data_IF_791443315408
#
_entry.id   IF_791443315408
#
_cell.length_a   1.000
_cell.length_b   1.000
_cell.length_c   1.000
_cell.angle_alpha   90.00
_cell.angle_beta   90.00
_cell.angle_gamma   90.00
#
_symmetry.space_group_name_H-M   'P 1'
#
loop_
_entity.id
_entity.type
_entity.pdbx_description
1 polymer ?
#
# COMPACT_ATOMS: atom_id res chain seq x y z
N UNK A 1 20.94 13.18 16.52
CA UNK A 1 20.24 11.93 17.73
C UNK A 1 18.95 12.20 18.05
N UNK A 2 18.01 11.75 17.29
CA UNK A 2 16.26 12.10 17.66
C UNK A 2 16.01 10.59 18.34
N UNK A 3 15.38 10.74 20.00
CA UNK A 3 15.04 9.71 20.62
C UNK A 3 13.70 9.07 19.97
N UNK A 4 13.77 7.89 19.21
CA UNK A 4 12.44 7.18 18.71
C UNK A 4 11.84 6.99 20.15
N UNK A 5 10.74 7.60 20.80
CA UNK A 5 10.12 7.20 21.58
C UNK A 5 9.09 6.34 20.94
N UNK A 6 9.49 5.22 21.29
CA UNK A 6 8.55 3.95 21.22
C UNK A 6 7.73 3.43 22.49
N UNK A 7 6.67 4.12 22.33
CA UNK A 7 5.89 3.89 23.85
C UNK A 7 5.84 2.30 24.09
N UNK A 8 6.96 2.42 25.04
CA UNK A 8 6.90 1.28 25.95
C UNK A 8 5.32 0.74 26.36
N UNK A 9 4.99 -0.21 26.03
CA UNK A 9 4.08 -0.53 26.63
C UNK A 9 4.21 -1.91 27.58
N UNK A 10 3.49 -1.22 28.98
CA UNK A 10 4.34 -2.11 30.06
C UNK A 10 3.26 -3.57 29.68
N UNK A 11 4.76 -4.57 29.56
CA UNK A 11 4.33 -5.84 29.25
C UNK A 11 3.31 -6.54 30.01
N UNK A 12 2.61 -5.80 31.34
CA UNK A 12 1.48 -6.69 31.92
C UNK A 12 -0.06 -6.75 31.16
N UNK A 13 0.53 -5.89 29.39
CA UNK A 13 -0.83 -6.49 28.42
C UNK A 13 -0.88 -8.09 28.91
N UNK A 14 0.19 -8.65 28.65
CA UNK A 14 -0.01 -10.32 28.14
C UNK A 14 -0.23 -11.13 29.01
N UNK A 15 -0.74 -10.38 30.62
CA UNK A 15 -1.80 -11.17 31.61
C UNK A 15 -2.90 -10.93 30.98
N UNK A 16 -3.23 -10.12 30.18
CA UNK A 16 -4.70 -9.36 29.67
C UNK A 16 -5.66 -10.58 29.36
N UNK A 17 -6.74 -10.11 29.31
CA UNK A 17 -7.73 -10.94 28.03
C UNK A 17 -7.11 -10.54 26.44
N UNK A 18 -7.67 -11.54 26.04
CA UNK A 18 -7.52 -11.30 24.38
C UNK A 18 -8.98 -10.87 23.25
N UNK A 19 -8.92 -10.57 22.55
CA UNK A 19 -10.18 -9.87 21.65
C UNK A 19 -9.49 -11.13 20.41
N UNK A 20 -10.65 -11.42 19.88
CA UNK A 20 -10.81 -12.02 18.78
C UNK A 20 -11.05 -11.47 17.35
N UNK A 21 -10.11 -11.35 16.17
CA UNK A 21 -10.72 -10.51 15.24
C UNK A 21 -10.79 -11.70 13.83
N UNK A 22 -12.24 -11.63 13.36
CA UNK A 22 -12.07 -12.48 12.57
C UNK A 22 -12.15 -11.69 11.01
N UNK A 23 -11.21 -12.11 10.10
CA UNK A 23 -10.64 -11.04 8.93
C UNK A 23 -11.35 -12.03 7.58
N UNK A 24 -11.10 -11.08 6.53
CA UNK A 24 -11.75 -11.53 4.97
C UNK A 24 -12.70 -12.28 5.39
N UNK A 25 -13.54 -12.32 4.42
CA UNK A 25 -14.83 -12.93 3.60
C UNK A 25 -15.11 -14.52 4.23
N UNK A 26 -13.69 -15.47 4.79
CA UNK A 26 -13.40 -16.95 5.09
C UNK A 26 -13.43 -16.46 6.55
N UNK A 27 -13.24 -15.03 7.04
CA UNK A 27 -13.46 -14.75 8.61
C UNK A 27 -12.44 -15.56 9.44
N UNK A 28 -11.12 -15.62 9.10
CA UNK A 28 -10.27 -16.50 9.71
C UNK A 28 -9.96 -15.52 10.86
N UNK A 29 -9.93 -16.08 12.05
CA UNK A 29 -9.75 -16.12 13.26
C UNK A 29 -8.15 -16.15 13.34
N UNK A 30 -8.10 -14.56 14.56
CA UNK A 30 -6.57 -14.37 15.18
C UNK A 30 -6.96 -13.77 16.00
N UNK A 31 -5.81 -13.96 17.19
CA UNK A 31 -6.38 -13.27 18.52
C UNK A 31 -5.08 -12.30 18.77
N UNK A 32 -5.23 -11.23 19.92
CA UNK A 32 -4.44 -10.14 20.13
C UNK A 32 -5.31 -9.65 21.32
N UNK A 33 -3.95 -9.36 22.46
CA UNK A 33 -3.91 -8.67 23.61
C UNK A 33 -5.11 -7.28 23.74
N UNK A 34 -6.50 -7.61 24.46
CA UNK A 34 -6.91 -6.65 24.42
C UNK A 34 -6.32 -5.02 24.72
N UNK A 35 -5.89 -5.28 25.72
CA UNK A 35 -5.34 -3.65 26.42
C UNK A 35 -4.44 -3.61 24.87
N UNK A 36 -3.53 -3.90 24.57
CA UNK A 36 -2.43 -3.74 23.48
C UNK A 36 -3.24 -3.39 22.20
N UNK A 37 -4.10 -3.60 21.74
CA UNK A 37 -4.88 -3.29 20.41
C UNK A 37 -5.53 -1.71 21.29
N UNK A 38 -6.33 -1.88 22.11
CA UNK A 38 -6.66 -0.34 22.93
C UNK A 38 -5.97 0.65 22.90
N UNK A 39 -4.85 0.23 23.11
CA UNK A 39 -3.31 1.10 23.28
C UNK A 39 -3.00 1.89 22.49
N UNK A 40 -3.34 0.81 21.09
CA UNK A 40 -2.40 1.56 19.66
C UNK A 40 -3.28 2.32 18.93
N UNK A 41 -4.43 2.42 19.15
CA UNK A 41 -5.29 3.77 18.68
C UNK A 41 -6.88 3.80 19.19
N UNK A 42 -7.18 5.29 19.33
CA UNK A 42 -8.47 5.83 20.11
C UNK A 42 -9.78 5.06 19.36
N UNK A 43 -9.61 4.71 18.17
CA UNK A 43 -10.14 3.96 17.77
C UNK A 43 -11.10 2.41 17.77
N UNK A 44 -9.68 1.83 17.87
CA UNK A 44 -9.72 -0.04 18.45
C UNK A 44 -10.05 0.55 19.47
N UNK A 45 -9.54 1.31 20.82
CA UNK A 45 -10.10 1.52 21.84
C UNK A 45 -11.53 1.05 21.77
N UNK A 46 -11.84 2.22 21.58
CA UNK A 46 -13.71 1.82 20.94
C UNK A 46 -14.20 0.67 20.78
N UNK A 47 -13.78 0.25 19.73
CA UNK A 47 -14.46 -0.93 19.47
C UNK A 47 -14.18 -2.29 20.49
N UNK A 48 -13.16 -1.88 21.52
CA UNK A 48 -12.89 -3.08 22.40
C UNK A 48 -13.59 -2.84 23.70
N UNK A 49 -13.54 -1.70 23.96
CA UNK A 49 -14.36 -1.35 25.35
C UNK A 49 -15.02 -0.39 25.18
N UNK A 50 -16.41 -0.72 24.71
CA UNK A 50 -18.11 -0.45 24.54
C UNK A 50 -18.84 -0.99 25.37
N UNK A 51 -19.81 -0.65 25.22
CA UNK A 51 -21.28 -1.85 25.93
C UNK A 51 -21.88 -2.62 24.94
N UNK A 52 -21.28 -2.50 23.68
CA UNK A 52 -21.93 -3.23 22.57
C UNK A 52 -21.67 -4.79 22.68
N UNK A 53 -22.26 -5.67 22.40
CA UNK A 53 -22.19 -6.82 22.03
C UNK A 53 -20.99 -7.59 21.85
N UNK A 54 -20.01 -7.00 20.67
CA UNK A 54 -19.26 -7.00 19.84
C UNK A 54 -17.98 -6.61 21.15
N UNK A 55 -18.27 -5.53 22.23
CA UNK A 55 -17.17 -4.93 22.82
C UNK A 55 -17.27 -5.46 24.44
N UNK A 56 -18.26 -6.35 24.38
CA UNK A 56 -18.57 -6.99 25.62
C UNK A 56 -18.03 -8.92 25.02
N UNK A 57 -18.13 -9.25 24.62
CA UNK A 57 -17.85 -10.32 23.98
C UNK A 57 -16.13 -10.55 23.52
N UNK A 58 -15.73 -9.12 22.83
CA UNK A 58 -14.37 -9.05 22.66
C UNK A 58 -13.93 -9.50 21.17
N UNK A 59 -14.97 -9.32 20.26
CA UNK A 59 -14.98 -9.60 18.65
C UNK A 59 -14.49 -8.26 18.23
N UNK A 60 -13.97 -8.22 16.77
CA UNK A 60 -13.92 -7.29 15.76
C UNK A 60 -13.80 -7.96 14.37
N UNK A 61 -14.72 -7.77 13.86
CA UNK A 61 -15.37 -8.13 12.57
C UNK A 61 -14.39 -7.58 11.18
N UNK A 62 -13.90 -7.63 10.51
CA UNK A 62 -13.16 -7.05 9.39
C UNK A 62 -13.06 -8.03 8.14
N UNK A 63 -14.26 -7.81 8.08
CA UNK A 63 -14.57 -8.50 6.21
C UNK A 63 -14.25 -8.18 5.03
N UNK A 64 -13.48 -6.61 5.18
CA UNK A 64 -13.08 -6.31 4.22
C UNK A 64 -11.33 -6.01 4.26
N UNK A 65 -11.05 -6.32 5.25
CA UNK A 65 -9.74 -6.29 5.62
C UNK A 65 -8.94 -7.59 5.03
N UNK A 66 -7.59 -7.48 4.34
CA UNK A 66 -7.10 -8.57 3.95
C UNK A 66 -5.93 -9.62 5.44
N UNK A 67 -5.49 -10.58 5.51
CA UNK A 67 -5.18 -11.52 6.40
C UNK A 67 -3.89 -10.87 6.46
N UNK A 68 -3.43 -11.07 5.23
CA UNK A 68 -1.98 -10.57 5.63
C UNK A 68 -1.50 -9.09 6.22
N UNK A 69 -2.19 -7.98 5.98
CA UNK A 69 -2.30 -7.20 6.27
C UNK A 69 -2.11 -7.18 7.64
N UNK A 70 -3.41 -7.40 8.36
CA UNK A 70 -3.66 -8.00 9.72
C UNK A 70 -2.35 -8.57 10.38
N UNK A 71 -2.17 -9.55 10.00
CA UNK A 71 -0.34 -10.36 10.00
C UNK A 71 0.52 -9.30 10.23
N UNK A 72 0.72 -8.28 9.96
CA UNK A 72 1.91 -7.18 9.45
C UNK A 72 1.24 -6.50 10.79
N UNK A 73 -0.01 -6.18 10.65
CA UNK A 73 -0.35 -4.87 12.10
C UNK A 73 0.35 -5.68 13.06
N UNK A 74 -0.03 -6.70 13.63
CA UNK A 74 0.20 -7.83 14.88
C UNK A 74 1.50 -7.64 14.96
N UNK A 75 2.15 -7.94 14.11
CA UNK A 75 3.89 -8.40 14.41
C UNK A 75 4.43 -7.00 14.86
N UNK A 76 3.93 -5.80 14.34
CA UNK A 76 3.90 -4.54 14.51
C UNK A 76 3.54 -4.53 15.92
N UNK A 77 2.39 -4.59 16.41
CA UNK A 77 1.89 -4.01 17.73
C UNK A 77 2.43 -4.59 18.72
N UNK A 78 2.86 -5.89 18.16
CA UNK A 78 3.79 -6.31 19.54
C UNK A 78 5.26 -6.15 19.51
N UNK A 79 6.02 -5.80 18.04
CA UNK A 79 7.30 -5.61 18.18
C UNK A 79 7.90 -4.40 17.83
N UNK A 80 6.76 -3.48 17.76
CA UNK A 80 7.35 -2.10 16.94
C UNK A 80 7.93 -2.57 15.76
N UNK A 81 7.99 -2.97 15.20
CA UNK A 81 8.42 -3.53 14.05
C UNK A 81 7.79 -4.47 12.73
N UNK A 82 7.79 -4.47 11.62
CA UNK A 82 7.55 -5.43 11.10
C UNK A 82 8.14 -6.00 9.51
N UNK A 83 8.12 -6.92 9.11
CA UNK A 83 8.92 -7.75 8.10
C UNK A 83 7.53 -8.63 7.11
N UNK A 84 7.95 -8.02 5.77
CA UNK A 84 7.63 -8.61 4.81
C UNK A 84 8.41 -9.47 4.43
N UNK A 85 8.00 -10.49 3.85
CA UNK A 85 8.84 -11.96 3.56
C UNK A 85 10.67 -11.94 3.49
N UNK A 86 10.67 -10.62 2.62
CA UNK A 86 12.14 -10.06 1.99
C UNK A 86 12.61 -9.62 3.03
N UNK A 87 12.55 -9.46 4.53
CA UNK A 87 12.98 -8.90 5.42
C UNK A 87 13.67 -9.56 6.11
N UNK A 88 13.23 -11.00 6.12
CA UNK A 88 13.73 -11.90 7.14
C UNK A 88 14.97 -12.64 6.27
N UNK A 89 16.13 -13.05 7.40
CA UNK A 89 17.10 -13.67 6.75
C UNK A 89 16.81 -15.00 6.97
N UNK A 90 17.12 -15.42 5.49
CA UNK A 90 16.39 -16.90 5.53
C UNK A 90 17.55 -17.54 6.07
N UNK A 91 16.73 -18.34 7.20
CA UNK A 91 17.42 -19.70 7.99
C UNK A 91 16.70 -20.64 8.09
N UNK A 92 16.91 -21.57 6.97
CA UNK A 92 16.69 -22.82 6.51
C UNK A 92 17.26 -23.72 5.33
N UNK A 93 18.08 -24.72 5.86
CA UNK A 93 18.41 -25.64 4.84
C UNK A 93 17.34 -26.48 4.26
N UNK A 94 16.40 -26.18 3.89
CA UNK A 94 15.81 -27.70 3.25
C UNK A 94 14.56 -27.14 2.43
N UNK A 95 14.64 -26.87 0.78
CA UNK A 95 13.25 -27.34 -0.20
C UNK A 95 12.59 -26.27 -0.18
N UNK A 96 12.51 -25.23 -0.47
CA UNK A 96 11.55 -24.69 -1.19
C UNK A 96 12.16 -23.80 -2.74
N UNK A 97 11.45 -24.26 -3.79
CA UNK A 97 11.42 -23.19 -5.04
C UNK A 97 11.92 -21.85 -4.59
N UNK A 98 12.82 -21.30 -4.35
CA UNK A 98 12.38 -19.70 -4.48
C UNK A 98 11.82 -19.40 -5.74
N UNK A 99 10.55 -18.85 -5.62
CA UNK A 99 9.68 -17.98 -6.19
C UNK A 99 11.12 -16.73 -6.44
N UNK A 100 10.73 -16.08 -7.57
CA UNK A 100 10.89 -14.63 -7.74
C UNK A 100 10.33 -13.75 -7.17
N UNK A 101 10.24 -13.20 -6.07
CA UNK A 101 9.17 -13.02 -5.74
C UNK A 101 8.84 -11.16 -6.64
N UNK A 102 7.69 -10.96 -6.31
CA UNK A 102 7.54 -9.72 -6.86
C UNK A 102 8.09 -8.56 -6.83
N UNK A 103 8.62 -7.70 -5.82
CA UNK A 103 8.95 -6.01 -5.84
C UNK A 103 7.85 -5.22 -5.23
N UNK A 104 6.99 -5.45 -6.69
CA UNK A 104 5.67 -4.87 -6.34
C UNK A 104 4.79 -5.19 -5.53
N UNK A 105 4.50 -6.39 -4.71
CA UNK A 105 3.95 -7.03 -4.15
C UNK A 105 4.11 -6.33 -3.10
N UNK A 106 4.99 -6.29 -2.87
CA UNK A 106 5.92 -5.78 -0.95
C UNK A 106 5.35 -4.30 -1.08
N UNK A 107 5.39 -3.54 -2.21
CA UNK A 107 4.87 -2.36 -2.47
C UNK A 107 3.65 -2.00 -2.08
N UNK A 108 3.00 -2.71 -2.72
CA UNK A 108 1.37 -3.22 -2.30
C UNK A 108 0.79 -3.46 -0.32
N UNK A 109 1.62 -4.20 -0.14
CA UNK A 109 1.59 -4.65 1.43
C UNK A 109 1.67 -3.56 1.98
N UNK A 110 3.06 -2.82 1.77
CA UNK A 110 3.28 -1.65 2.46
C UNK A 110 2.07 -0.37 2.55
N UNK A 111 1.59 -0.08 1.22
CA UNK A 111 0.31 0.59 0.96
C UNK A 111 -0.94 0.35 1.75
N UNK A 112 -0.99 -0.91 1.83
CA UNK A 112 -1.98 -1.64 1.97
C UNK A 112 -2.24 -1.32 3.73
N UNK A 113 -1.09 -1.71 4.43
CA UNK A 113 -0.70 -1.35 5.37
C UNK A 113 -1.00 -0.45 5.94
N UNK A 114 -0.59 1.00 5.14
CA UNK A 114 -0.68 2.43 5.10
C UNK A 114 -2.25 2.97 5.43
N UNK A 115 -2.93 2.36 4.27
CA UNK A 115 -4.58 2.46 3.84
C UNK A 115 -5.12 1.96 5.46
N UNK A 116 -4.74 1.29 5.96
CA UNK A 116 -5.08 0.05 7.25
C UNK A 116 -5.41 1.29 8.41
N UNK A 117 -4.06 1.69 8.55
CA UNK A 117 -3.29 2.34 9.50
C UNK A 117 -4.19 3.88 9.78
N UNK A 118 -4.56 4.63 8.41
CA UNK A 118 -5.43 5.62 8.57
C UNK A 118 -6.89 5.47 8.51
N UNK A 119 -7.16 4.08 8.23
CA UNK A 119 -8.70 3.94 8.53
C UNK A 119 -8.63 3.56 10.12
N UNK A 120 -7.80 3.23 10.83
CA UNK A 120 -7.70 3.00 12.23
C UNK A 120 -7.23 3.96 13.02
N UNK A 121 -6.53 5.24 12.57
CA UNK A 121 -6.05 6.77 12.55
C UNK A 121 -4.89 5.95 13.35
N UNK A 122 -4.04 4.77 13.14
CA UNK A 122 -2.81 4.37 13.81
C UNK A 122 -1.65 5.31 12.76
N UNK A 123 -1.55 6.36 13.30
CA UNK A 123 -0.65 7.66 12.89
C UNK A 123 1.05 7.03 12.76
N UNK A 124 0.84 6.32 14.31
CA UNK A 124 2.79 5.96 13.49
C UNK A 124 3.08 4.86 12.67
N UNK A 125 2.44 3.99 12.68
CA UNK A 125 1.99 2.38 11.52
C UNK A 125 1.88 3.01 10.39
N UNK A 126 1.10 4.12 10.09
CA UNK A 126 0.90 5.25 8.70
C UNK A 126 2.25 5.81 8.17
N UNK A 127 3.16 6.32 9.10
CA UNK A 127 4.04 7.42 9.02
C UNK A 127 4.92 5.54 8.86
N UNK A 128 5.13 5.00 9.79
CA UNK A 128 6.13 3.90 9.42
C UNK A 128 5.97 2.81 7.91
N UNK A 129 4.61 2.15 7.35
CA UNK A 129 4.41 2.06 6.69
C UNK A 129 4.92 2.88 5.40
N UNK A 130 4.33 3.85 5.35
CA UNK A 130 4.56 4.96 4.56
C UNK A 130 6.06 5.18 4.09
N UNK A 131 6.77 5.38 5.25
CA UNK A 131 8.76 5.03 5.03
C UNK A 131 9.20 3.90 4.15
N UNK A 132 8.85 2.66 4.71
CA UNK A 132 9.18 1.81 4.06
C UNK A 132 8.75 1.10 2.77
N UNK A 133 7.44 2.16 2.02
CA UNK A 133 6.64 2.03 0.93
C UNK A 133 7.77 2.87 -0.15
N UNK A 134 7.68 4.05 0.19
CA UNK A 134 9.00 5.22 -0.31
C UNK A 134 10.60 4.72 -0.77
N UNK A 135 10.77 4.11 0.87
CA UNK A 135 12.27 3.51 0.71
C UNK A 135 12.24 2.12 -0.78
N UNK A 136 11.61 1.42 -0.21
CA UNK A 136 11.21 0.46 -1.38
C UNK A 136 11.38 1.05 -3.00
N UNK A 137 9.92 1.95 -3.23
CA UNK A 137 9.47 1.99 -4.68
C UNK A 137 11.10 2.80 -5.19
N UNK A 138 11.42 3.21 -4.24
CA UNK A 138 12.75 4.51 -4.61
C UNK A 138 13.87 3.80 -5.34
N UNK A 139 13.85 2.33 -5.19
CA UNK A 139 15.08 1.21 -5.43
C UNK A 139 14.64 0.40 -6.89
N UNK A 140 13.58 0.65 -7.33
CA UNK A 140 12.76 0.28 -8.18
C UNK A 140 13.14 1.46 -9.40
N UNK A 141 14.00 0.73 -10.26
CA UNK A 141 13.63 1.46 -12.09
C UNK A 141 13.11 0.41 -12.85
N UNK A 142 11.85 0.86 -12.82
CA UNK A 142 11.03 -0.23 -13.77
C UNK A 142 11.40 -0.08 -14.94
N UNK A 143 11.78 -1.42 -15.67
CA UNK A 143 12.10 -1.44 -17.20
C UNK A 143 11.17 -2.85 -17.81
N UNK A 144 10.53 -3.54 -17.41
CA UNK A 144 9.87 -4.78 -17.88
C UNK A 144 8.24 -4.21 -17.73
N UNK A 145 7.82 -5.39 -18.71
CA UNK A 145 5.95 -5.53 -18.98
C UNK A 145 5.81 -5.57 -17.83
N UNK A 146 6.13 -6.85 -16.51
CA UNK A 146 5.45 -7.07 -15.68
C UNK A 146 5.68 -5.75 -14.72
N UNK A 147 7.04 -4.97 -14.54
CA UNK A 147 7.11 -4.00 -14.19
C UNK A 147 6.35 -2.50 -14.26
N UNK A 148 5.94 -3.15 -15.59
CA UNK A 148 4.62 -1.64 -15.81
C UNK A 148 3.21 -2.36 -15.29
N UNK A 149 3.23 -3.25 -15.46
CA UNK A 149 1.78 -3.67 -14.53
C UNK A 149 1.64 -4.15 -13.16
N UNK A 150 2.87 -4.25 -12.58
CA UNK A 150 3.17 -3.92 -11.24
C UNK A 150 2.77 -2.64 -10.27
N UNK A 151 3.29 -1.39 -11.31
CA UNK A 151 3.34 0.04 -11.20
C UNK A 151 1.80 0.54 -10.91
N UNK A 152 1.15 0.08 -12.49
CA UNK A 152 -0.24 0.09 -12.66
C UNK A 152 -1.01 -0.42 -11.41
N UNK A 153 -0.86 -1.48 -10.56
CA UNK A 153 -1.60 -1.90 -10.16
C UNK A 153 -1.17 -1.14 -8.78
N UNK A 154 0.09 -0.66 -8.28
CA UNK A 154 0.05 -0.08 -7.07
C UNK A 154 -0.90 1.65 -7.00
N UNK A 155 -0.32 1.94 -8.44
CA UNK A 155 -1.12 3.24 -8.46
C UNK A 155 -2.66 3.36 -8.38
N UNK A 156 -3.21 2.13 -9.24
CA UNK A 156 -4.33 2.41 -9.16
C UNK A 156 -5.29 1.73 -7.63
N UNK A 157 -4.20 1.31 -6.60
CA UNK A 157 -5.07 0.99 -5.65
C UNK A 157 -4.57 1.85 -4.84
N UNK A 158 -3.99 2.92 -4.79
CA UNK A 158 -3.54 4.07 -4.16
C UNK A 158 -4.39 4.84 -4.61
N UNK A 159 -4.74 5.47 -5.48
CA UNK A 159 -5.66 6.30 -5.86
C UNK A 159 -7.33 5.45 -5.51
N UNK A 160 -7.86 4.37 -5.44
CA UNK A 160 -8.74 3.83 -5.06
C UNK A 160 -9.40 4.25 -3.62
N UNK A 161 -7.87 3.84 -3.07
CA UNK A 161 -7.91 4.02 -1.49
C UNK A 161 -7.60 5.44 -0.41
N UNK A 162 -6.53 5.93 -1.02
CA UNK A 162 -6.39 7.20 -0.59
C UNK A 162 -6.74 8.55 -0.88
N UNK A 163 -7.10 9.35 0.36
CA UNK A 163 -7.70 10.51 -0.27
C UNK A 163 -6.66 11.15 -1.14
N UNK A 164 -7.44 12.56 -1.71
CA UNK A 164 -6.73 13.22 -2.77
C UNK A 164 -5.77 14.04 -2.33
N UNK A 165 -6.00 14.18 -1.26
CA UNK A 165 -5.00 15.74 0.08
C UNK A 165 -3.59 15.13 -0.11
N UNK A 166 -3.52 13.00 -0.06
CA UNK A 166 -2.18 12.80 0.43
C UNK A 166 -1.27 12.81 -0.32
N UNK A 167 0.07 13.04 0.22
CA UNK A 167 1.35 13.15 -0.58
C UNK A 167 1.81 12.29 -1.62
N UNK A 168 0.99 10.58 -1.34
CA UNK A 168 1.49 9.69 -1.47
C UNK A 168 1.15 9.29 -2.68
N UNK A 169 0.10 9.90 -3.29
CA UNK A 169 -0.58 10.26 -4.57
C UNK A 169 0.43 11.41 -5.73
N UNK A 170 0.66 12.11 -5.15
CA UNK A 170 1.29 13.22 -5.76
C UNK A 170 2.92 12.72 -6.08
N UNK A 171 3.52 12.24 -5.01
CA UNK A 171 4.43 11.40 -5.62
C UNK A 171 4.83 10.02 -6.87
N UNK A 172 3.18 9.67 -6.33
CA UNK A 172 3.13 8.14 -7.61
C UNK A 172 2.68 8.97 -9.11
N UNK A 173 1.96 9.88 -9.03
CA UNK A 173 1.82 11.03 -10.57
C UNK A 173 3.05 11.30 -11.15
N UNK A 174 4.12 12.09 -10.26
CA UNK A 174 5.10 12.17 -10.30
C UNK A 174 5.93 10.65 -11.18
N UNK A 175 6.28 9.76 -10.19
CA UNK A 175 6.93 8.69 -11.27
C UNK A 175 6.34 8.02 -11.96
N UNK A 176 5.04 8.20 -12.20
CA UNK A 176 4.15 7.59 -13.20
C UNK A 176 5.02 8.47 -14.23
N UNK A 177 4.85 9.92 -14.33
CA UNK A 177 5.11 10.82 -15.29
C UNK A 177 6.71 10.39 -16.01
N UNK A 178 7.52 10.13 -14.71
CA UNK A 178 9.03 9.83 -15.03
C UNK A 178 8.69 7.99 -15.94
N UNK A 179 7.83 7.40 -15.82
CA UNK A 179 7.82 6.40 -16.47
C UNK A 179 6.46 6.27 -17.99
N UNK A 180 6.50 7.37 -18.03
CA UNK A 180 5.35 7.28 -19.19
C UNK A 180 5.95 6.49 -20.15
N UNK A 181 7.13 6.93 -20.58
CA UNK A 181 7.64 6.06 -22.16
C UNK A 181 7.01 4.53 -21.86
N UNK A 182 7.53 4.07 -20.54
CA UNK A 182 6.82 2.18 -19.98
C UNK A 182 5.72 2.13 -20.04
N UNK A 183 4.64 2.70 -19.64
CA UNK A 183 3.40 2.81 -19.40
C UNK A 183 2.31 3.27 -20.42
N UNK A 184 2.89 4.55 -21.77
CA UNK A 184 2.22 4.48 -22.52
C UNK A 184 1.93 3.24 -23.83
N UNK A 185 0.76 3.10 -23.82
CA UNK A 185 0.14 2.20 -24.72
C UNK A 185 -0.35 0.79 -23.82
N UNK A 186 -0.13 0.41 -22.56
CA UNK A 186 -0.80 -0.65 -21.93
C UNK A 186 -1.70 -0.46 -21.87
N UNK A 187 -2.67 -1.56 -21.58
CA UNK A 187 -4.17 -1.40 -21.80
C UNK A 187 -4.54 -1.12 -20.22
N UNK A 188 -3.87 -1.86 -19.33
CA UNK A 188 -4.10 -1.23 -18.25
C UNK A 188 -4.01 -0.20 -17.63
N UNK A 189 -3.13 0.49 -18.40
CA UNK A 189 -2.43 2.15 -17.93
C UNK A 189 -3.76 2.87 -18.87
N UNK A 190 -4.14 2.33 -19.85
CA UNK A 190 -5.13 2.77 -20.73
C UNK A 190 -6.46 2.97 -19.68
N UNK A 191 -6.73 2.08 -19.64
CA UNK A 191 -7.97 1.76 -18.57
C UNK A 191 -7.69 2.69 -16.86
N UNK A 192 -6.66 2.81 -16.55
CA UNK A 192 -6.30 4.04 -15.19
C UNK A 192 -6.98 5.36 -15.88
N UNK A 193 -6.30 5.42 -16.36
CA UNK A 193 -6.67 7.03 -17.42
C UNK A 193 -8.22 7.26 -17.52
N UNK A 194 -8.79 5.97 -17.93
CA UNK A 194 -10.63 6.55 -18.52
C UNK A 194 -11.09 6.58 -17.03
N UNK A 195 -10.63 5.89 -16.11
CA UNK A 195 -11.49 5.40 -14.93
C UNK A 195 -11.40 6.71 -13.70
N UNK A 196 -9.71 7.04 -13.49
CA UNK A 196 -9.11 7.34 -12.42
C UNK A 196 -9.05 8.95 -12.42
N UNK A 197 -9.68 10.38 -12.33
CA UNK A 197 -9.35 11.60 -12.78
C UNK A 197 -8.41 12.22 -12.41
N UNK A 198 -8.42 11.82 -10.53
CA UNK A 198 -7.77 12.09 -9.71
C UNK A 198 -6.25 12.23 -10.39
N UNK A 199 -6.18 10.69 -10.85
CA UNK A 199 -4.62 10.24 -11.21
C UNK A 199 -3.73 11.02 -12.64
N UNK A 200 -5.36 11.43 -13.71
CA UNK A 200 -5.12 12.14 -14.67
C UNK A 200 -4.58 13.57 -14.49
N UNK A 201 -5.20 13.73 -13.31
CA UNK A 201 -4.93 15.25 -12.95
C UNK A 201 -3.20 15.45 -12.53
N UNK A 202 -3.07 14.38 -11.75
CA UNK A 202 -1.88 14.51 -11.27
C UNK A 202 -0.33 14.19 -12.06
N UNK A 203 -1.35 12.90 -13.20
CA UNK A 203 -0.10 12.56 -14.22
C UNK A 203 0.06 14.20 -15.32
N UNK A 204 -0.86 14.73 -15.44
CA UNK A 204 -0.78 15.90 -16.38
C UNK A 204 0.33 17.14 -15.92
N UNK A 205 -0.26 17.56 -14.65
CA UNK A 205 0.70 18.51 -14.08
C UNK A 205 2.29 18.11 -13.77
N UNK A 206 2.70 16.88 -14.07
CA UNK A 206 4.08 16.32 -13.88
C UNK A 206 4.29 15.83 -15.07
N UNK A 207 3.91 16.16 -16.32
CA UNK A 207 4.04 16.36 -17.75
C UNK A 207 5.40 17.49 -18.13
N UNK A 208 6.58 17.53 -18.23
CA UNK A 208 7.12 18.36 -18.60
C UNK A 208 7.90 17.78 -19.84
N UNK A 209 7.92 19.30 -20.39
CA UNK A 209 8.53 18.97 -21.69
C UNK A 209 8.40 19.63 -22.91
N UNK A 210 8.79 20.87 -23.87
CA UNK A 210 8.40 20.75 -25.09
C UNK A 210 7.79 19.95 -25.92
N UNK A 211 6.61 19.56 -26.60
CA UNK A 211 6.26 18.53 -27.37
C UNK A 211 6.43 19.12 -28.81
N UNK A 212 7.20 18.41 -29.49
CA UNK A 212 8.06 18.78 -30.96
C UNK A 212 6.88 18.96 -31.70
N UNK A 213 6.08 20.44 -32.56
CA UNK A 213 5.16 20.74 -33.19
C UNK A 213 4.60 20.03 -34.07
N UNK A 214 3.46 18.83 -34.03
CA UNK A 214 3.31 17.95 -35.16
C UNK A 214 3.44 18.82 -36.26
N UNK A 215 4.31 18.06 -36.97
CA UNK A 215 4.63 18.54 -38.68
C UNK A 215 3.16 18.22 -39.47
N UNK A 216 2.43 18.77 -40.52
CA UNK A 216 1.64 18.78 -40.82
C UNK A 216 1.88 17.87 -41.86
N UNK A 217 0.99 16.32 -42.01
CA UNK A 217 1.13 15.23 -42.99
C UNK A 217 1.41 15.88 -44.04
N UNK A 218 2.42 15.85 -45.04
CA UNK A 218 2.78 15.98 -46.57
C UNK A 218 1.57 15.31 -46.84
N UNK A 219 1.31 15.73 -47.64
CA UNK A 219 0.06 14.72 -48.26
C UNK A 219 1.02 14.28 -49.58
N UNK A 220 1.09 12.75 -50.20
CA UNK A 220 1.44 12.20 -50.78
C UNK A 220 0.57 12.01 -51.49
N UNK A 221 0.49 13.14 -52.57
CA UNK A 221 -0.56 12.96 -53.82
C UNK A 221 -0.71 14.28 -54.65
N UNK A 222 0.62 14.50 -55.10
CA UNK A 222 0.79 15.15 -56.37
C UNK A 222 2.20 15.07 -57.12
N UNK A 223 2.27 14.02 -57.74
CA UNK A 223 3.17 14.29 -59.14
C UNK A 223 2.94 12.38 -59.81
N UNK A 224 2.75 12.37 -60.86
CA UNK A 224 2.08 13.33 -62.25
C UNK A 224 0.88 12.89 -62.43
N UNK A 225 0.11 13.55 -63.35
CA UNK A 225 -0.23 13.07 -64.81
C UNK A 225 0.12 13.93 -65.86
N UNK A 226 0.78 13.36 -67.01
CA UNK A 226 0.75 13.74 -68.27
C UNK A 226 1.18 12.63 -68.94
#
# INVERSE_FOLDING_TARGET
MASTSSAKHSLKFLFDRTVTLYVGPHRKRMEIHKKLLASISPELNKHVNNDMKEGIEGIIYLPDDEEEVLTLFTEWAYTGEYSYEDDKPVVTPQESTQSKQNPWQNLRMHLRLYVFSDKFNISTLKKFAGSKFHENINLIAPHTDEDAVGLVMVIKFAFDNIPDSDLTLKFLGQYASWKLALLRGREEFNQLILTQTAFVKELLVNLTGPLPRPLPNCAEGAVDAV
#
